data_IF_995590935378
#
_entry.id   IF_995590935378
#
_cell.length_a   1.000
_cell.length_b   1.000
_cell.length_c   1.000
_cell.angle_alpha   90.00
_cell.angle_beta   90.00
_cell.angle_gamma   90.00
#
_symmetry.space_group_name_H-M   'P 1'
#
loop_
_entity.id
_entity.type
_entity.pdbx_description
1 polymer ?
#
# COMPACT_ATOMS: atom_id res chain seq x y z
N UNK A 1 -13.78 -12.87 1.59
CA UNK A 1 -11.97 -12.53 1.64
C UNK A 1 -11.90 -11.05 2.59
N UNK A 2 -11.26 -11.10 3.56
CA UNK A 2 -11.09 -9.87 4.33
C UNK A 2 -9.78 -8.93 3.72
N UNK A 3 -9.67 -7.54 3.25
CA UNK A 3 -9.02 -7.02 3.24
C UNK A 3 -8.16 -6.60 4.84
N UNK A 4 -6.70 -6.38 4.97
CA UNK A 4 -5.54 -6.91 6.09
C UNK A 4 -5.81 -5.27 6.85
N UNK A 5 -6.29 -5.46 7.83
CA UNK A 5 -7.06 -3.96 8.71
C UNK A 5 -5.63 -3.50 9.32
N UNK A 6 -4.51 -3.69 9.17
CA UNK A 6 -3.55 -3.06 9.16
C UNK A 6 -2.97 -2.24 7.91
N UNK A 7 -2.55 -3.00 6.76
CA UNK A 7 -3.01 -2.13 5.99
C UNK A 7 -4.09 -1.25 5.44
N UNK A 8 -5.20 -1.31 5.95
CA UNK A 8 -6.71 -0.25 6.14
C UNK A 8 -6.22 1.30 6.69
N UNK A 9 -5.61 0.75 7.84
CA UNK A 9 -5.34 1.43 9.16
C UNK A 9 -4.23 2.34 8.42
N UNK A 10 -2.61 1.79 8.15
CA UNK A 10 -2.22 2.39 7.32
C UNK A 10 -2.21 3.29 6.23
N UNK A 11 -2.69 2.78 5.14
CA UNK A 11 -3.50 3.40 4.03
C UNK A 11 -4.13 4.73 5.12
N UNK A 12 -5.59 4.48 5.54
CA UNK A 12 -5.93 5.56 5.83
C UNK A 12 -5.48 6.73 6.52
N UNK A 13 -4.28 6.50 7.40
CA UNK A 13 -3.74 7.37 8.12
C UNK A 13 -2.67 8.08 7.21
N UNK A 14 -2.13 7.57 5.81
CA UNK A 14 -1.56 8.02 5.24
C UNK A 14 -1.47 8.74 3.50
N UNK A 15 -2.28 7.49 3.31
CA UNK A 15 -2.81 7.77 1.80
C UNK A 15 -3.89 9.46 1.93
N UNK A 16 -4.57 9.66 3.04
CA UNK A 16 -5.72 10.87 2.99
C UNK A 16 -5.12 12.19 3.14
N UNK A 17 -3.74 11.93 3.02
CA UNK A 17 -2.79 12.90 3.89
C UNK A 17 -2.14 13.55 2.40
N UNK A 18 -2.01 13.12 1.21
CA UNK A 18 -1.21 13.09 0.04
C UNK A 18 0.14 12.89 -0.04
N UNK A 19 0.89 12.41 1.60
CA UNK A 19 1.96 12.37 1.53
C UNK A 19 2.84 11.20 1.40
N UNK A 20 3.92 11.91 1.22
CA UNK A 20 4.71 9.94 0.50
C UNK A 20 4.88 9.05 1.89
N UNK A 21 4.67 8.43 1.63
CA UNK A 21 4.42 6.99 2.34
C UNK A 21 5.45 5.58 1.82
N UNK A 22 5.74 4.84 3.16
CA UNK A 22 6.37 3.57 3.08
C UNK A 22 6.11 2.91 4.04
N UNK A 23 5.51 1.77 3.72
CA UNK A 23 4.83 0.32 4.41
C UNK A 23 5.94 -0.89 4.13
N UNK A 24 6.18 -1.96 4.97
CA UNK A 24 6.41 -2.88 4.85
C UNK A 24 5.20 -3.86 5.42
N UNK A 25 5.19 -5.06 4.31
CA UNK A 25 4.16 -6.34 4.73
C UNK A 25 4.73 -7.66 4.37
N UNK A 26 4.17 -8.55 4.59
CA UNK A 26 5.17 -9.33 4.48
C UNK A 26 4.17 -10.34 2.73
N UNK A 27 5.51 -11.10 2.27
CA UNK A 27 4.83 -11.49 1.28
C UNK A 27 3.49 -12.76 1.14
N UNK A 28 2.41 -12.65 0.46
CA UNK A 28 1.68 -12.92 0.38
C UNK A 28 0.38 -12.14 1.54
N UNK A 29 0.43 -11.02 2.41
CA UNK A 29 -0.15 -10.24 2.98
C UNK A 29 -0.96 -9.25 2.00
N UNK A 30 0.00 -9.15 1.41
CA UNK A 30 -0.74 -8.28 0.39
C UNK A 30 -1.30 -8.47 -1.09
N UNK A 31 -2.67 -8.44 -1.18
CA UNK A 31 -3.82 -9.13 -2.49
C UNK A 31 -3.93 -7.76 -2.79
N UNK A 32 -4.54 -8.89 -4.33
CA UNK A 32 -4.87 -7.73 -4.88
C UNK A 32 -6.19 -6.95 -4.20
N UNK A 33 -7.12 -7.66 -3.47
CA UNK A 33 -8.10 -6.95 -2.86
C UNK A 33 -7.51 -5.77 -2.26
N UNK A 34 -6.42 -5.55 -1.40
CA UNK A 34 -5.92 -4.89 -0.54
C UNK A 34 -5.23 -3.36 -1.43
N UNK A 35 -5.01 -3.85 -2.85
CA UNK A 35 -3.99 -3.16 -3.60
C UNK A 35 -5.59 -2.11 -4.57
N UNK A 36 -6.62 -2.88 -4.46
CA UNK A 36 -7.51 -2.20 -5.17
C UNK A 36 -8.50 -1.40 -3.83
N UNK A 37 -8.40 -1.40 -2.62
CA UNK A 37 -8.47 -0.44 -1.44
C UNK A 37 -7.67 0.96 -1.35
N UNK A 38 -6.37 0.03 -1.82
CA UNK A 38 -5.33 1.57 -2.14
C UNK A 38 -6.00 2.40 -2.95
N UNK A 39 -6.46 2.12 -4.10
CA UNK A 39 -6.85 2.57 -5.11
C UNK A 39 -7.93 3.69 -5.09
N UNK A 40 -8.96 3.14 -4.32
CA UNK A 40 -9.85 3.45 -4.02
C UNK A 40 -10.45 4.77 -2.96
N UNK A 41 -9.19 4.71 -2.38
CA UNK A 41 -9.58 5.83 -0.78
C UNK A 41 -8.19 6.73 -1.69
N UNK A 42 -7.03 6.21 -2.02
CA UNK A 42 -6.35 7.27 -2.46
C UNK A 42 -7.15 8.79 -3.45
N UNK A 43 -6.83 9.75 -3.06
CA UNK A 43 -7.19 10.78 -3.74
C UNK A 43 -6.23 11.15 -4.59
N UNK A 44 -4.84 10.52 -5.02
CA UNK A 44 -4.04 10.47 -6.16
C UNK A 44 -4.54 9.79 -6.94
N UNK A 45 -5.01 9.95 -8.47
CA UNK A 45 -5.20 9.15 -9.81
C UNK A 45 -4.37 8.41 -9.91
N UNK A 46 -4.39 7.28 -10.28
CA UNK A 46 -3.48 5.68 -10.87
C UNK A 46 -2.32 5.73 -9.80
N UNK A 47 -2.60 5.62 -8.47
CA UNK A 47 -2.18 5.67 -7.33
C UNK A 47 -1.13 3.87 -7.56
N UNK A 48 -1.96 3.18 -8.31
CA UNK A 48 -1.26 1.88 -8.20
C UNK A 48 0.42 1.84 -8.89
N UNK A 49 -0.35 2.50 -10.02
CA UNK A 49 1.18 2.73 -10.77
C UNK A 49 2.35 3.87 -10.68
N UNK A 50 1.94 4.34 -9.55
CA UNK A 50 2.77 5.40 -9.06
C UNK A 50 3.40 4.57 -7.57
N UNK A 51 3.56 3.24 -7.21
CA UNK A 51 3.79 2.76 -6.21
C UNK A 51 5.08 2.43 -6.51
N UNK A 52 6.34 1.92 -5.46
CA UNK A 52 7.61 1.60 -5.81
C UNK A 52 6.86 0.39 -5.06
N UNK A 53 8.15 -0.51 -5.45
CA UNK A 53 8.16 -2.09 -4.62
C UNK A 53 9.47 -2.64 -4.78
N UNK A 54 9.96 -2.87 -3.33
CA UNK A 54 10.97 -3.46 -3.13
C UNK A 54 11.34 -4.29 -2.36
N UNK A 55 11.33 -5.64 -2.74
CA UNK A 55 11.77 -6.81 -2.21
C UNK A 55 12.72 -6.42 -1.25
N UNK A 56 12.56 -6.59 0.41
CA UNK A 56 13.79 -6.19 1.58
C UNK A 56 14.43 -7.86 1.63
N UNK A 57 13.52 -8.97 1.45
CA UNK A 57 14.02 -10.30 2.13
C UNK A 57 12.81 -11.27 1.23
N UNK A 58 13.14 -12.69 1.53
CA UNK A 58 12.01 -13.94 0.79
C UNK A 58 11.00 -13.98 1.89
N UNK A 59 10.49 -12.97 2.26
CA UNK A 59 9.53 -12.99 3.77
C UNK A 59 8.58 -11.38 3.29
N UNK A 60 9.34 -10.71 2.99
CA UNK A 60 9.03 -8.89 3.01
C UNK A 60 8.99 -8.35 1.82
N UNK A 61 7.60 -7.43 1.31
CA UNK A 61 8.03 -6.39 0.69
C UNK A 61 7.95 -4.76 1.08
N UNK A 62 8.50 -4.17 0.62
CA UNK A 62 8.18 -2.49 0.51
C UNK A 62 7.68 -2.12 -0.44
N UNK A 63 6.75 -0.83 0.21
CA UNK A 63 5.75 0.02 -0.54
C UNK A 63 5.90 0.82 -0.33
N UNK A 64 6.37 1.49 -1.55
CA UNK A 64 6.68 3.36 -0.91
C UNK A 64 5.66 4.23 -2.69
N UNK A 65 5.52 5.75 -1.67
CA UNK A 65 4.48 6.39 -2.99
C UNK A 65 6.11 7.40 -2.68
N UNK A 66 6.37 8.34 -3.49
CA UNK A 66 6.92 9.68 -3.63
C UNK A 66 6.38 10.30 -4.56
N UNK A 67 6.08 11.97 -3.94
CA UNK A 67 5.77 12.89 -4.79
C UNK A 67 6.78 13.17 -6.12
#
# INVERSE_FOLDING_TARGET
MNVNNNIIKFINENLSKNSEFEFIARLGELTLLDMYYIEKQSTIKNIKSKLTYQIIDNSYIKIQYFL
#
